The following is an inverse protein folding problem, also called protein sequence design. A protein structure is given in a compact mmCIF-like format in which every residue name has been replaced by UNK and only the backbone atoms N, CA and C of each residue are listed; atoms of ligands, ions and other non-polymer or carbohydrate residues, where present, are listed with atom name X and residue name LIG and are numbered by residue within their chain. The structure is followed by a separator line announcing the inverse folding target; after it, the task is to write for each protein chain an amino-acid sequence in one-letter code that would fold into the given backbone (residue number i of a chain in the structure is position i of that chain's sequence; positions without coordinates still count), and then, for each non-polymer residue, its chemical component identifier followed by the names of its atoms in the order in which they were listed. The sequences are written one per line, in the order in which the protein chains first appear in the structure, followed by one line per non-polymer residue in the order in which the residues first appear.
data_IF_285089421803
#
_entry.id   IF_285089421803
#
_cell.length_a   1.000
_cell.length_b   1.000
_cell.length_c   1.000
_cell.angle_alpha   90.00
_cell.angle_beta   90.00
_cell.angle_gamma   90.00
#
_symmetry.space_group_name_H-M   'P 1'
#
loop_
_entity.id
_entity.type
_entity.pdbx_description
1 polymer ?
#
# COMPACT_ATOMS: atom_id res chain seq x y z
N UNK A 1 11.64 2.65 6.25
CA UNK A 1 10.18 2.56 4.76
C UNK A 1 10.32 3.87 4.88
N UNK A 2 10.28 4.37 3.12
CA UNK A 2 10.54 5.60 2.42
C UNK A 2 8.75 5.88 2.94
N UNK A 3 7.98 5.44 2.77
CA UNK A 3 6.58 5.35 2.76
C UNK A 3 5.34 5.88 3.45
N UNK A 4 5.98 4.85 4.88
CA UNK A 4 5.15 5.72 5.48
C UNK A 4 5.49 5.36 6.94
N UNK A 5 5.54 6.80 7.65
CA UNK A 5 6.26 7.33 8.84
C UNK A 5 5.61 6.23 10.11
N UNK A 6 5.84 5.56 10.99
CA UNK A 6 5.86 4.92 11.80
C UNK A 6 4.44 5.45 12.97
N UNK A 7 4.93 6.91 12.78
CA UNK A 7 3.84 8.03 13.66
C UNK A 7 2.51 8.11 12.77
N UNK A 8 2.34 8.12 11.80
CA UNK A 8 1.41 7.97 11.10
C UNK A 8 0.45 6.61 11.20
N UNK A 9 1.02 5.55 11.31
CA UNK A 9 0.44 4.35 11.61
C UNK A 9 0.19 4.32 12.99
N UNK A 10 0.28 4.52 13.84
CA UNK A 10 0.26 4.80 15.61
C UNK A 10 -0.76 5.84 15.25
N UNK A 11 -0.84 7.08 15.15
CA UNK A 11 -2.24 8.33 15.13
C UNK A 11 -3.22 7.57 14.40
N UNK A 12 -2.89 6.65 13.20
CA UNK A 12 -4.27 5.50 12.79
C UNK A 12 -4.79 4.95 13.98
N UNK A 13 -4.18 4.23 14.47
CA UNK A 13 -3.90 3.16 15.54
C UNK A 13 -5.00 3.86 16.41
N UNK A 14 -4.73 5.19 17.01
CA UNK A 14 -5.13 5.93 17.85
C UNK A 14 -6.73 6.36 17.88
N UNK A 15 -6.81 6.80 16.61
CA UNK A 15 -8.15 7.43 15.73
C UNK A 15 -9.25 5.77 15.77
N UNK A 16 -8.51 4.53 15.38
CA UNK A 16 -9.53 3.77 15.64
C UNK A 16 -10.06 2.99 16.45
N UNK A 17 -8.93 2.97 17.37
CA UNK A 17 -9.29 2.88 19.11
C UNK A 17 -10.17 3.90 19.84
N UNK A 18 -10.73 5.35 19.17
CA UNK A 18 -11.59 6.47 19.60
C UNK A 18 -13.01 6.04 19.14
N UNK A 19 -12.76 5.99 18.07
CA UNK A 19 -14.06 6.06 16.99
C UNK A 19 -14.50 4.78 16.49
N UNK A 20 -13.63 3.74 15.90
CA UNK A 20 -14.14 2.15 16.21
C UNK A 20 -13.37 0.97 17.09
N UNK A 21 -13.32 1.03 17.87
CA UNK A 21 -13.04 -0.01 18.69
C UNK A 21 -13.01 -0.91 18.32
N UNK A 22 -13.82 -1.48 17.74
CA UNK A 22 -14.13 -2.80 17.30
C UNK A 22 -13.38 -3.60 15.96
N UNK A 23 -12.61 -2.85 15.34
CA UNK A 23 -11.57 -2.43 14.30
C UNK A 23 -10.59 -2.76 14.81
N UNK A 24 -9.52 -2.43 16.04
CA UNK A 24 -8.60 -2.13 16.17
C UNK A 24 -8.00 -3.91 16.10
N UNK A 25 -8.32 -4.82 16.38
CA UNK A 25 -7.51 -6.28 16.45
C UNK A 25 -7.58 -6.37 15.36
N UNK A 26 -8.21 -6.13 14.26
CA UNK A 26 -7.98 -6.29 12.44
C UNK A 26 -7.13 -4.95 12.40
N UNK A 27 -7.16 -4.13 12.81
CA UNK A 27 -6.07 -3.19 12.49
C UNK A 27 -4.52 -3.53 12.70
N UNK A 28 -4.71 -3.83 13.87
CA UNK A 28 -2.95 -4.72 14.65
C UNK A 28 -2.92 -5.74 13.65
N UNK A 29 -3.66 -6.59 13.35
CA UNK A 29 -3.27 -7.83 12.31
C UNK A 29 -2.79 -7.11 10.62
N UNK A 30 -3.34 -6.40 10.51
CA UNK A 30 -3.09 -5.97 9.04
C UNK A 30 -2.10 -5.37 8.89
N UNK A 31 -1.15 -4.66 10.13
CA UNK A 31 -0.35 -3.49 10.15
C UNK A 31 0.71 -4.10 10.39
N UNK A 32 0.39 -5.66 11.63
CA UNK A 32 1.75 -6.06 11.76
C UNK A 32 2.09 -7.49 10.48
N UNK A 33 0.85 -7.60 9.74
CA UNK A 33 0.59 -8.46 8.45
C UNK A 33 2.22 -8.28 7.61
N UNK A 34 2.11 -9.47 6.12
CA UNK A 34 2.63 -9.28 5.55
C UNK A 34 2.20 -9.44 3.98
N UNK A 35 1.04 -9.44 3.91
CA UNK A 35 0.08 -8.97 2.63
C UNK A 35 -0.46 -7.99 2.72
N UNK A 36 -0.67 -7.62 1.75
CA UNK A 36 -1.68 -6.03 1.59
C UNK A 36 -2.31 -5.60 -0.41
N UNK A 37 -3.13 -5.33 0.05
CA UNK A 37 -3.79 -4.88 -0.92
C UNK A 37 -4.03 -3.29 -1.50
N UNK A 38 -2.55 -3.01 -2.27
CA UNK A 38 -1.90 -2.46 -2.92
C UNK A 38 -3.07 -1.50 -3.96
N UNK A 39 -3.05 0.37 -4.09
CA UNK A 39 -3.54 0.86 -5.23
C UNK A 39 -5.31 1.01 -5.03
N UNK A 40 -5.68 1.00 -3.84
CA UNK A 40 -7.01 1.30 -3.42
C UNK A 40 -8.19 0.98 -4.85
N UNK A 41 -7.97 -0.56 -5.33
CA UNK A 41 -8.63 -0.45 -7.02
C UNK A 41 -9.03 -2.42 -6.73
N UNK A 42 -10.85 -1.44 -6.19
CA UNK A 42 -11.31 -2.71 -6.26
C UNK A 42 -12.58 -2.58 -6.80
N UNK A 43 -13.39 -3.45 -7.43
CA UNK A 43 -14.73 -3.97 -7.87
C UNK A 43 -16.00 -3.95 -7.11
N UNK A 44 -16.57 -3.79 -6.60
CA UNK A 44 -17.99 -4.26 -5.53
C UNK A 44 -19.18 -3.53 -5.72
N UNK A 45 -20.23 -4.25 -5.47
CA UNK A 45 -21.85 -3.66 -5.27
C UNK A 45 -21.69 -2.52 -3.92
N UNK A 46 -22.60 -1.72 -4.95
CA UNK A 46 -22.72 -0.50 -3.80
C UNK A 46 -22.93 -0.61 -2.78
N UNK A 47 -24.08 -1.49 -2.00
CA UNK A 47 -24.43 -2.00 -0.79
C UNK A 47 -22.66 -2.31 0.18
N UNK A 48 -21.49 -3.00 -0.52
CA UNK A 48 -20.39 -2.74 -0.01
C UNK A 48 -19.55 -1.51 -0.10
N UNK A 49 -19.38 -0.52 -0.99
CA UNK A 49 -19.04 0.43 -1.31
C UNK A 49 -18.71 1.55 -0.29
N UNK A 50 -20.59 1.88 -0.14
CA UNK A 50 -20.81 3.23 0.50
C UNK A 50 -20.69 2.62 2.24
N UNK A 51 -20.86 1.52 2.35
CA UNK A 51 -20.64 1.46 4.13
C UNK A 51 -19.21 2.02 4.19
N UNK A 52 -18.03 1.13 3.64
CA UNK A 52 -16.63 1.35 3.82
C UNK A 52 -16.30 2.40 3.56
N UNK A 53 -16.77 3.85 3.08
CA UNK A 53 -16.87 5.11 2.52
C UNK A 53 -17.60 5.56 3.65
N UNK A 54 -18.38 5.14 4.87
CA UNK A 54 -18.94 5.99 5.20
C UNK A 54 -17.78 5.58 6.68
N UNK A 55 -17.33 4.29 6.92
CA UNK A 55 -16.51 3.80 7.53
C UNK A 55 -14.93 4.76 7.51
N UNK A 56 -14.69 4.59 6.40
CA UNK A 56 -12.81 5.26 6.39
C UNK A 56 -13.05 6.71 6.55
N UNK A 57 -13.65 7.13 5.39
CA UNK A 57 -13.66 8.71 5.70
C UNK A 57 -13.57 9.75 7.42
N UNK A 58 -14.75 9.36 8.18
CA UNK A 58 -14.10 9.59 9.50
C UNK A 58 -13.30 9.69 9.86
N UNK A 59 -12.66 8.45 9.67
CA UNK A 59 -11.08 8.23 10.29
C UNK A 59 -10.22 9.18 9.88
N UNK A 60 -9.74 9.03 8.08
CA UNK A 60 -9.21 9.83 7.70
C UNK A 60 -9.14 11.38 7.95
N UNK A 61 -10.68 11.60 8.08
CA UNK A 61 -10.94 13.36 8.83
C UNK A 61 -10.31 13.24 9.69
N UNK A 62 -10.10 12.59 11.01
CA UNK A 62 -9.76 12.79 11.86
C UNK A 62 -8.23 13.00 12.15
N UNK A 63 -7.71 11.85 11.25
CA UNK A 63 -6.15 11.62 11.29
C UNK A 63 -5.73 12.91 10.30
N UNK A 64 -6.32 13.91 10.01
CA UNK A 64 -6.12 15.36 9.05
C UNK A 64 -5.89 16.15 9.96
N UNK A 65 -6.89 15.82 11.12
CA UNK A 65 -6.51 17.08 12.24
C UNK A 65 -5.47 17.14 13.27
N UNK A 66 -5.27 15.81 13.18
CA UNK A 66 -4.46 15.60 13.93
C UNK A 66 -2.42 15.52 13.84
N UNK A 67 -2.52 15.18 12.35
CA UNK A 67 -1.24 14.66 11.75
C UNK A 67 -0.35 15.88 11.97
N UNK A 68 0.59 15.90 12.62
CA UNK A 68 1.86 16.92 12.07
C UNK A 68 2.85 16.41 10.46
N UNK A 69 2.29 17.03 9.55
CA UNK A 69 3.47 16.93 8.05
C UNK A 69 4.72 17.87 8.10
N UNK A 70 5.07 18.16 9.25
CA UNK A 70 6.10 19.46 9.20
C UNK A 70 7.25 18.27 8.59
N UNK A 71 8.13 18.85 7.83
CA UNK A 71 9.17 17.94 7.23
C UNK A 71 8.45 16.93 5.89
N UNK A 72 7.41 16.93 5.58
CA UNK A 72 7.11 15.79 4.97
C UNK A 72 7.55 16.54 2.88
N UNK A 73 8.52 15.46 2.39
CA UNK A 73 8.34 15.61 0.82
C UNK A 73 6.44 15.81 -0.07
N UNK A 74 6.94 16.07 -1.53
CA UNK A 74 5.95 16.04 -2.25
C UNK A 74 4.96 14.55 -2.08
N UNK A 75 5.81 13.34 -1.55
CA UNK A 75 6.07 12.36 -2.18
C UNK A 75 4.73 11.63 -0.94
N UNK A 76 5.60 12.19 0.78
CA UNK A 76 4.95 11.67 1.84
C UNK A 76 3.78 12.68 2.04
N UNK A 77 3.48 13.08 1.36
CA UNK A 77 2.23 14.55 1.54
C UNK A 77 0.92 13.55 1.12
N UNK A 78 1.23 12.29 0.45
CA UNK A 78 0.00 11.12 0.18
C UNK A 78 -0.27 10.29 0.97
N UNK A 79 0.57 10.42 2.44
CA UNK A 79 -0.02 9.44 3.26
C UNK A 79 -1.57 8.83 3.36
N UNK A 80 -2.41 10.02 3.10
CA UNK A 80 -3.93 8.98 3.09
C UNK A 80 -3.58 8.02 2.20
N UNK A 81 -3.68 7.93 0.98
CA UNK A 81 -3.65 6.90 0.17
C UNK A 81 -2.68 5.87 0.55
N UNK A 82 -1.84 5.57 1.31
CA UNK A 82 -1.42 4.71 2.04
C UNK A 82 -1.85 4.33 3.28
N UNK A 83 -2.61 5.24 4.22
CA UNK A 83 -3.29 4.46 5.01
C UNK A 83 -4.91 3.86 4.47
N UNK A 84 -5.17 4.45 3.31
CA UNK A 84 -6.49 4.39 2.82
C UNK A 84 -6.49 2.52 2.20
N UNK A 85 -5.06 2.53 1.63
CA UNK A 85 -4.89 1.12 1.42
C UNK A 85 -4.60 -0.03 2.48
N UNK A 86 -3.86 0.20 3.63
CA UNK A 86 -4.14 -0.26 4.85
C UNK A 86 -5.29 -0.41 4.92
N UNK A 87 -6.61 0.48 5.44
CA UNK A 87 -7.67 0.48 5.94
C UNK A 87 -8.50 -0.25 4.90
N UNK A 88 -8.36 -0.67 4.25
CA UNK A 88 -9.50 -1.20 3.29
C UNK A 88 -8.97 -2.60 3.44
N UNK A 89 -7.58 -2.79 3.88
CA UNK A 89 -7.53 -4.64 4.14
C UNK A 89 -8.26 -4.75 5.96
N UNK A 90 -8.09 -3.88 6.60
CA UNK A 90 -8.77 -3.78 7.87
C UNK A 90 -10.06 -3.89 7.86
N UNK A 91 -11.16 -3.16 6.85
CA UNK A 91 -12.33 -3.34 6.42
C UNK A 91 -12.52 -5.07 6.15
N UNK A 92 -11.63 -4.91 4.92
CA UNK A 92 -12.04 -6.72 4.27
C UNK A 92 -11.85 -7.73 5.74
N UNK A 93 -10.81 -7.37 6.37
CA UNK A 93 -10.36 -8.49 7.63
C UNK A 93 -11.84 -8.86 8.13
N UNK A 94 -12.70 -7.31 8.76
CA UNK A 94 -13.74 -7.23 9.43
C UNK A 94 -14.70 -8.12 9.10
N UNK A 95 -14.81 -8.03 7.64
CA UNK A 95 -16.10 -7.86 7.24
C UNK A 95 -16.28 -9.62 6.41
N UNK A 96 -17.36 -10.01 6.69
CA UNK A 96 -17.04 -11.59 6.25
C UNK A 96 -17.91 -11.23 4.43
N UNK A 97 -16.51 -11.08 3.41
CA UNK A 97 -16.73 -10.97 2.35
C UNK A 97 -16.78 -11.87 1.18
N UNK A 98 -17.51 -12.50 0.52
CA UNK A 98 -17.02 -12.99 -0.83
C UNK A 98 -15.81 -12.30 -2.01
N UNK A 99 -14.06 -12.39 -1.83
CA UNK A 99 -13.66 -11.96 -2.21
C UNK A 99 -12.99 -12.27 -3.19
N UNK A 100 -12.85 -12.05 -4.65
CA UNK A 100 -11.92 -12.93 -5.97
C UNK A 100 -10.81 -11.55 -5.92
N UNK A 101 -9.47 -12.19 -6.12
CA UNK A 101 -8.15 -11.22 -6.89
C UNK A 101 -8.43 -11.65 -8.09
N UNK A 102 -8.04 -10.50 -8.73
CA UNK A 102 -7.83 -10.23 -10.25
C UNK A 102 -6.91 -10.10 -10.97
N UNK A 103 -5.82 -10.71 -11.79
CA UNK A 103 -4.94 -9.90 -12.24
C UNK A 103 -4.78 -8.50 -12.96
N UNK A 104 -3.93 -7.60 -12.52
CA UNK A 104 -3.93 -6.45 -13.11
C UNK A 104 -2.88 -6.41 -14.38
N UNK A 105 -3.73 -5.75 -14.86
CA UNK A 105 -3.39 -5.75 -16.74
C UNK A 105 -2.80 -4.34 -16.90
N UNK A 106 -1.64 -3.72 -16.70
CA UNK A 106 -1.28 -2.72 -17.18
C UNK A 106 -1.48 -2.04 -18.45
N UNK A 107 -2.17 -1.39 -19.64
CA UNK A 107 -2.02 -1.27 -21.16
C UNK A 107 -1.00 0.29 -21.20
N UNK A 108 -0.19 -0.34 -21.84
CA UNK A 108 0.55 0.98 -22.10
C UNK A 108 1.78 1.20 -22.03
N UNK A 109 2.67 0.29 -20.80
CA UNK A 109 4.14 0.10 -21.15
C UNK A 109 4.38 0.34 -22.30
N UNK A 110 4.56 0.60 -22.77
CA UNK A 110 5.63 0.41 -24.81
C UNK A 110 6.73 -0.40 -24.04
N UNK A 111 6.86 -1.27 -24.53
CA UNK A 111 7.93 -2.83 -24.50
C UNK A 111 8.81 -1.81 -23.88
N UNK A 112 9.60 -2.09 -22.67
CA UNK A 112 10.62 -1.18 -22.11
C UNK A 112 11.16 -2.07 -22.74
N UNK A 113 12.49 -2.31 -23.88
CA UNK A 113 13.40 -2.92 -24.19
C UNK A 113 14.17 -3.98 -22.79
N UNK A 114 14.44 -3.27 -21.78
CA UNK A 114 14.45 -3.73 -20.65
C UNK A 114 13.69 -5.31 -20.08
N UNK A 115 12.45 -4.78 -20.15
CA UNK A 115 11.73 -5.95 -19.48
C UNK A 115 11.42 -6.97 -20.34
N UNK A 116 11.63 -6.49 -22.04
CA UNK A 116 11.93 -7.65 -22.99
C UNK A 116 13.08 -8.65 -22.65
N UNK A 117 14.52 -7.74 -22.49
CA UNK A 117 15.39 -8.18 -22.91
C UNK A 117 15.33 -9.30 -21.10
N UNK A 118 14.99 -8.52 -20.43
CA UNK A 118 14.85 -9.67 -18.62
C UNK A 118 13.69 -10.74 -18.98
N UNK A 119 13.15 -11.00 -19.63
CA UNK A 119 12.21 -12.28 -20.11
C UNK A 119 12.80 -13.39 -21.18
N UNK A 120 13.89 -13.35 -21.75
CA UNK A 120 14.91 -14.09 -22.04
C UNK A 120 15.59 -14.67 -20.99
N UNK A 121 15.82 -16.00 -21.23
CA UNK A 121 16.39 -16.58 -20.02
C UNK A 121 18.43 -16.23 -19.90
N UNK A 122 18.74 -16.27 -21.35
CA UNK A 122 20.07 -16.18 -21.31
C UNK A 122 20.64 -14.52 -21.22
N UNK A 123 19.36 -13.93 -21.25
CA UNK A 123 19.84 -12.14 -21.28
C UNK A 123 19.63 -11.56 -20.02
N UNK A 124 18.95 -12.28 -19.25
CA UNK A 124 18.46 -12.26 -17.64
C UNK A 124 19.71 -13.15 -16.94
N UNK A 125 20.34 -13.57 -17.40
CA UNK A 125 21.50 -14.18 -16.46
C UNK A 125 22.44 -13.27 -16.80
N UNK A 126 22.88 -12.87 -17.68
CA UNK A 126 24.08 -11.93 -18.54
C UNK A 126 24.00 -10.65 -17.86
N UNK A 127 22.41 -10.08 -17.47
CA UNK A 127 22.47 -8.63 -16.67
C UNK A 127 22.43 -9.43 -15.37
N UNK A 128 21.63 -10.03 -14.63
CA UNK A 128 21.99 -10.42 -13.02
C UNK A 128 23.45 -10.86 -12.96
N UNK A 129 24.46 -11.10 -13.76
CA UNK A 129 26.02 -11.66 -13.58
C UNK A 129 26.90 -10.21 -13.83
N UNK A 130 26.75 -9.93 -14.84
CA UNK A 130 27.39 -8.54 -16.05
C UNK A 130 27.28 -7.06 -14.85
N UNK A 131 25.93 -6.86 -14.64
CA UNK A 131 25.13 -5.13 -14.50
C UNK A 131 25.15 -5.54 -13.04
N UNK A 132 24.90 -6.29 -11.93
CA UNK A 132 24.50 -6.22 -10.90
C UNK A 132 26.40 -6.66 -10.19
N UNK A 133 27.28 -7.65 -10.75
CA UNK A 133 28.31 -7.48 -10.98
C UNK A 133 29.40 -6.68 -11.08
N UNK A 134 29.12 -5.37 -11.79
CA UNK A 134 29.58 -4.01 -12.12
C UNK A 134 28.85 -2.81 -10.85
N UNK A 135 27.74 -2.69 -10.42
CA UNK A 135 27.20 -2.29 -9.26
C UNK A 135 28.03 -2.79 -8.13
N UNK A 136 28.20 -3.59 -7.73
CA UNK A 136 28.85 -4.30 -6.46
C UNK A 136 30.48 -3.51 -6.51
N UNK A 137 31.17 -3.20 -7.76
CA UNK A 137 32.48 -2.69 -7.68
C UNK A 137 32.82 -1.85 -7.69
N UNK A 138 31.09 -0.34 -7.93
CA UNK A 138 31.33 1.15 -7.61
C UNK A 138 30.75 1.13 -6.08
N UNK A 139 30.34 -0.23 -5.32
CA UNK A 139 30.05 0.66 -3.67
C UNK A 139 30.99 0.47 -2.98
N UNK A 140 32.28 -0.58 -3.71
CA UNK A 140 33.58 -0.93 -2.96
C UNK A 140 34.43 0.19 -3.03
N UNK A 141 34.56 1.56 -3.69
CA UNK A 141 35.11 2.50 -3.57
C UNK A 141 34.49 3.94 -2.62
#
# INVERSE_FOLDING_TARGET
DHWNYAKDLDLCEEVIGEQCPEYLDSYKKVVNGKDLYYYNMFIAKKEVIDPYCEWVFPILAEVEKRVDMTGYDDYQKRIYGFLTERLFDVWMDKQDLKVKESELKVNGLRLNVHMWIVKRAIVRWAYVHIYMGLLNKDMRR
#
